data_IF_454959588732
#
_entry.id   IF_454959588732
#
_cell.length_a   1.000
_cell.length_b   1.000
_cell.length_c   1.000
_cell.angle_alpha   90.00
_cell.angle_beta   90.00
_cell.angle_gamma   90.00
#
_symmetry.space_group_name_H-M   'P 1'
#
loop_
_entity.id
_entity.type
_entity.pdbx_description
1 polymer ?
#
# COMPACT_ATOMS: atom_id res chain seq x y z
N UNK A 1 -6.57 -8.49 9.73
CA UNK A 1 -5.42 -7.80 9.86
C UNK A 1 -5.79 -6.76 10.41
N UNK A 2 -4.93 -5.64 11.45
CA UNK A 2 -4.84 -4.81 12.61
C UNK A 2 -4.37 -3.72 11.61
N UNK A 3 -4.64 -2.26 12.21
CA UNK A 3 -3.96 -1.79 11.70
C UNK A 3 -2.51 -1.05 11.98
N UNK A 4 -2.00 -1.78 12.91
CA UNK A 4 -0.26 -1.72 14.07
C UNK A 4 0.21 -2.74 12.31
N UNK A 5 -0.40 -3.71 12.30
CA UNK A 5 -0.17 -5.20 11.26
C UNK A 5 -0.06 -4.75 9.92
N UNK A 6 -0.68 -3.99 9.32
CA UNK A 6 -0.61 -3.53 7.60
C UNK A 6 0.62 -2.48 8.13
N UNK A 7 0.96 -1.79 9.16
CA UNK A 7 2.15 -0.50 9.27
C UNK A 7 3.22 -1.88 9.51
N UNK A 8 3.23 -2.40 9.75
CA UNK A 8 4.45 -3.48 10.47
C UNK A 8 4.85 -4.31 9.17
N UNK A 9 3.67 -4.88 8.37
CA UNK A 9 3.63 -5.49 6.80
C UNK A 9 4.83 -4.87 6.18
N UNK A 10 3.95 -3.67 6.11
CA UNK A 10 4.86 -2.63 5.21
C UNK A 10 5.76 -2.42 5.15
N UNK A 11 6.47 -2.23 6.27
CA UNK A 11 8.00 -1.51 6.59
C UNK A 11 8.91 -2.86 6.85
N UNK A 12 8.38 -3.97 7.22
CA UNK A 12 9.25 -5.41 7.24
C UNK A 12 9.54 -5.73 5.68
N UNK A 13 8.47 -5.33 4.59
CA UNK A 13 8.84 -5.88 2.98
C UNK A 13 8.99 -3.96 2.40
N UNK A 14 9.91 -3.25 2.77
CA UNK A 14 10.39 -2.01 2.29
C UNK A 14 9.25 -1.41 1.68
N UNK A 15 8.03 -1.24 2.02
CA UNK A 15 7.24 -0.72 1.40
C UNK A 15 7.01 0.56 2.05
N UNK A 16 7.21 1.94 1.33
CA UNK A 16 6.07 3.49 1.76
C UNK A 16 5.11 3.41 1.65
N UNK A 17 4.22 4.08 2.22
CA UNK A 17 2.61 4.23 2.10
C UNK A 17 2.55 4.46 0.33
N UNK A 18 3.06 5.19 0.13
CA UNK A 18 2.93 5.92 -1.43
C UNK A 18 2.73 4.72 -2.17
N UNK A 19 4.20 3.73 -1.81
CA UNK A 19 4.62 2.47 -2.38
C UNK A 19 3.70 1.33 -2.86
N UNK A 20 2.92 1.31 -1.33
CA UNK A 20 1.81 0.57 -0.96
C UNK A 20 0.83 1.14 -1.72
N UNK A 21 0.42 2.41 -1.63
CA UNK A 21 -0.96 2.55 -2.52
C UNK A 21 -0.91 2.08 -4.20
N UNK A 22 0.47 3.15 -4.82
CA UNK A 22 0.83 2.29 -6.11
C UNK A 22 0.48 0.87 -6.26
N UNK A 23 0.76 -0.25 -5.65
CA UNK A 23 0.89 -1.36 -5.80
C UNK A 23 -0.46 -2.06 -5.44
N UNK A 24 -0.79 -1.20 -4.81
CA UNK A 24 -2.64 -1.39 -4.20
C UNK A 24 -3.64 -0.73 -5.35
N UNK A 25 -3.15 -0.26 -6.29
CA UNK A 25 -4.08 0.83 -7.07
C UNK A 25 -4.87 1.64 -6.00
N UNK A 26 -4.58 2.09 -5.22
CA UNK A 26 -5.16 3.08 -4.41
C UNK A 26 -4.60 4.96 -3.90
N UNK A 27 -5.04 5.11 -3.38
CA UNK A 27 -4.37 6.87 -3.44
C UNK A 27 -3.70 6.45 -1.71
N UNK A 28 -2.59 7.29 -1.74
CA UNK A 28 -1.82 6.99 -0.03
C UNK A 28 -2.58 7.57 1.35
N UNK A 29 -3.45 8.60 0.59
CA UNK A 29 -4.91 9.06 1.51
C UNK A 29 -5.25 7.35 2.34
N UNK A 30 -5.61 6.56 1.27
CA UNK A 30 -6.66 5.47 1.97
C UNK A 30 -5.47 4.70 2.63
N UNK A 31 -4.56 4.36 2.35
CA UNK A 31 -3.28 3.35 3.32
C UNK A 31 -3.27 4.06 4.15
N UNK A 32 -3.19 5.46 4.64
CA UNK A 32 -2.86 6.78 5.89
C UNK A 32 -4.09 6.24 6.78
N UNK A 33 -5.66 6.05 5.75
CA UNK A 33 -6.61 6.00 7.06
C UNK A 33 -6.43 4.71 7.70
N UNK A 34 -5.76 3.57 6.54
CA UNK A 34 -6.43 2.37 7.59
C UNK A 34 -5.05 1.75 8.67
N UNK A 35 -3.75 2.86 8.40
CA UNK A 35 -3.19 2.49 9.28
C UNK A 35 -2.92 3.52 10.70
N UNK A 36 -4.12 4.74 10.43
CA UNK A 36 -4.56 5.39 11.42
C UNK A 36 -5.94 4.97 12.22
N UNK A 37 -6.71 3.57 11.43
CA UNK A 37 -7.83 3.81 11.90
C UNK A 37 -9.21 4.42 11.50
N UNK A 38 -8.46 5.65 10.91
CA UNK A 38 -9.73 6.45 10.71
C UNK A 38 -10.58 5.88 9.35
N UNK A 39 -10.32 4.71 9.03
CA UNK A 39 -10.79 3.70 8.15
C UNK A 39 -10.99 2.35 8.63
N UNK A 40 -11.97 1.34 8.51
CA UNK A 40 -11.76 0.31 8.55
C UNK A 40 -10.65 -0.40 7.25
N UNK A 41 -10.14 -1.23 7.72
CA UNK A 41 -9.67 -2.19 6.85
C UNK A 41 -10.21 -3.10 5.61
N UNK A 42 -10.22 -3.08 4.80
CA UNK A 42 -10.99 -4.04 4.03
C UNK A 42 -10.85 -5.59 4.09
N UNK A 43 -11.49 -6.36 4.20
CA UNK A 43 -11.52 -7.86 4.98
C UNK A 43 -10.37 -8.16 3.82
N UNK A 44 -11.21 -7.84 2.60
CA UNK A 44 -9.96 -8.73 1.51
C UNK A 44 -8.20 -8.21 1.14
N UNK A 45 -7.79 -7.07 1.67
CA UNK A 45 -6.34 -6.80 2.12
C UNK A 45 -5.70 -8.02 2.04
N UNK A 46 -5.48 -8.40 2.83
CA UNK A 46 -4.42 -9.80 3.52
C UNK A 46 -4.40 -10.53 2.00
N UNK A 47 -5.80 -10.77 1.38
CA UNK A 47 -4.66 -11.61 -0.04
C UNK A 47 -4.27 -10.62 -0.95
N UNK A 48 -4.52 -9.49 -1.23
CA UNK A 48 -3.90 -8.47 -2.11
C UNK A 48 -2.48 -8.61 -1.48
N UNK A 49 -1.92 -8.45 -0.12
CA UNK A 49 -0.62 -8.43 0.37
C UNK A 49 0.02 -9.83 0.23
N UNK A 50 -0.91 -11.11 0.39
CA UNK A 50 -0.58 -12.32 0.10
C UNK A 50 0.18 -12.54 -1.35
N UNK A 51 -0.42 -11.85 -2.46
CA UNK A 51 -0.40 -11.58 -3.51
C UNK A 51 0.91 -10.92 -4.35
N UNK A 52 1.37 -9.73 -2.97
CA UNK A 52 2.35 -8.90 -3.53
C UNK A 52 3.55 -9.68 -2.59
N UNK A 53 3.68 -10.43 -1.62
CA UNK A 53 4.77 -11.44 -1.22
C UNK A 53 5.46 -12.04 -2.26
N UNK A 54 4.22 -12.95 -3.11
CA UNK A 54 4.43 -14.25 -3.88
C UNK A 54 5.51 -13.13 -5.19
N UNK A 55 5.09 -11.90 -5.62
CA UNK A 55 5.57 -11.89 -6.50
C UNK A 55 6.90 -10.75 -6.47
N UNK A 56 7.66 -11.66 -5.53
CA UNK A 56 9.14 -10.68 -4.97
C UNK A 56 10.13 -10.75 -5.71
N UNK A 57 9.92 -9.62 -6.55
CA UNK A 57 11.14 -9.09 -7.83
C UNK A 57 10.35 -8.10 -8.87
N UNK A 58 9.32 -8.40 -9.09
CA UNK A 58 8.50 -7.30 -10.39
C UNK A 58 8.29 -5.37 -9.96
N UNK A 59 8.16 -5.24 -8.88
CA UNK A 59 8.20 -3.74 -8.58
C UNK A 59 9.14 -2.87 -8.96
N UNK A 60 10.34 -3.42 -9.62
CA UNK A 60 11.60 -2.70 -9.42
C UNK A 60 11.47 -1.67 -10.74
N UNK A 61 10.35 -1.51 -11.89
CA UNK A 61 10.05 -1.14 -13.18
C UNK A 61 9.07 -0.36 -13.03
N UNK A 62 8.50 0.52 -12.36
CA UNK A 62 7.45 1.68 -13.23
C UNK A 62 8.20 2.77 -12.89
N UNK A 63 9.28 3.40 -13.71
CA UNK A 63 9.27 5.30 -14.26
C UNK A 63 8.15 6.09 -13.96
N UNK A 64 8.66 6.63 -13.31
CA UNK A 64 7.12 7.87 -12.57
C UNK A 64 6.13 7.95 -13.92
N UNK A 65 4.92 8.37 -13.41
CA UNK A 65 3.46 9.19 -14.00
C UNK A 65 3.39 10.01 -13.40
N UNK A 66 3.49 11.61 -13.91
CA UNK A 66 3.29 13.08 -13.54
C UNK A 66 2.41 13.17 -12.67
N UNK A 67 2.83 13.91 -11.80
CA UNK A 67 2.31 15.26 -11.01
C UNK A 67 0.76 15.73 -11.84
N UNK A 68 -0.04 15.38 -11.08
CA UNK A 68 -1.46 16.16 -10.89
C UNK A 68 -1.81 17.39 -9.92
N UNK A 69 -0.97 18.73 -10.82
CA UNK A 69 -1.72 19.83 -10.55
C UNK A 69 -2.78 20.02 -9.86
N UNK A 70 -3.54 20.67 -8.92
CA UNK A 70 -4.48 20.83 -8.02
C UNK A 70 -4.55 22.12 -7.82
N UNK A 71 -4.39 23.08 -9.05
CA UNK A 71 -4.92 24.42 -8.63
C UNK A 71 -6.38 24.91 -7.26
#
# INVERSE_FOLDING_TARGET
MTPKELKAWREKNGYSQAKLAMALGVHTITVNRWENKARPIPSFLHLALAGLEKRGGEAKKIKGKKKKERR
#
